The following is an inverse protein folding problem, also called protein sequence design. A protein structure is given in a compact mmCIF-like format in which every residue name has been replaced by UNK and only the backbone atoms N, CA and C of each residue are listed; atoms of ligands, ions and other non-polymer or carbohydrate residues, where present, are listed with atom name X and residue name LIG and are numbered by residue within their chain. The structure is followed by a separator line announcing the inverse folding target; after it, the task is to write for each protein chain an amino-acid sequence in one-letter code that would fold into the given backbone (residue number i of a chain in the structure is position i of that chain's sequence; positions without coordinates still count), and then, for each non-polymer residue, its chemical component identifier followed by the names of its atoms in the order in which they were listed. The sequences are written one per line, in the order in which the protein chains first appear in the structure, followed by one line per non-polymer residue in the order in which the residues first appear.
data_IF_486612428686
#
_entry.id   IF_486612428686
#
_cell.length_a   1.000
_cell.length_b   1.000
_cell.length_c   1.000
_cell.angle_alpha   90.00
_cell.angle_beta   90.00
_cell.angle_gamma   90.00
#
_symmetry.space_group_name_H-M   'P 1'
#
loop_
_entity.id
_entity.type
_entity.pdbx_description
1 polymer ?
#
# COMPACT_ATOMS: atom_id res chain seq x y z
N UNK A 1 4.55 21.06 -9.77
CA UNK A 1 5.83 20.62 -9.03
C UNK A 1 6.93 21.60 -9.34
N UNK A 2 7.74 21.79 -7.66
CA UNK A 2 9.28 22.44 -8.03
C UNK A 2 9.64 21.46 -7.63
N UNK A 3 10.96 21.12 -8.61
CA UNK A 3 11.51 20.22 -8.49
C UNK A 3 12.56 20.11 -7.29
N UNK A 4 13.38 20.82 -7.30
CA UNK A 4 14.43 20.87 -5.93
C UNK A 4 13.37 21.57 -4.51
N UNK A 5 12.22 21.52 -4.49
CA UNK A 5 11.50 21.22 -2.99
C UNK A 5 11.47 19.64 -3.12
N UNK A 6 10.81 19.31 -3.91
CA UNK A 6 10.43 17.46 -3.54
C UNK A 6 11.44 17.09 -3.37
N UNK A 7 12.64 17.08 -4.29
CA UNK A 7 13.74 16.66 -3.73
C UNK A 7 14.16 16.80 -2.24
N UNK A 8 13.96 18.10 -1.55
CA UNK A 8 14.42 18.09 -0.42
C UNK A 8 13.37 17.74 0.80
N UNK A 9 12.10 17.72 0.49
CA UNK A 9 11.34 16.95 1.06
C UNK A 9 11.23 15.11 1.28
N UNK A 10 11.43 14.69 -0.12
CA UNK A 10 11.91 13.43 0.36
C UNK A 10 13.06 12.88 1.01
N UNK A 11 13.97 13.90 0.61
CA UNK A 11 15.62 13.67 1.50
C UNK A 11 15.12 13.57 2.89
N UNK A 12 14.08 15.03 3.46
CA UNK A 12 13.53 15.11 5.23
C UNK A 12 13.44 13.87 5.34
N UNK A 13 12.22 13.28 4.91
CA UNK A 13 11.61 12.08 5.17
C UNK A 13 11.90 11.14 5.30
N UNK A 14 12.82 11.01 4.69
CA UNK A 14 13.96 9.63 4.74
C UNK A 14 14.65 9.78 5.95
N UNK A 15 15.36 11.02 6.15
CA UNK A 15 16.48 10.83 7.42
C UNK A 15 15.93 11.90 7.98
N UNK A 16 14.89 12.60 8.44
CA UNK A 16 14.37 13.18 9.48
C UNK A 16 13.32 12.38 10.84
N UNK A 17 13.51 12.39 11.65
CA UNK A 17 12.62 11.61 12.55
C UNK A 17 12.09 12.85 13.03
N UNK A 18 10.86 13.47 12.63
CA UNK A 18 9.82 13.86 12.95
C UNK A 18 9.17 13.50 14.09
N UNK A 19 9.33 13.91 15.65
CA UNK A 19 9.14 13.57 16.50
C UNK A 19 7.04 13.80 16.81
N UNK A 20 7.03 14.98 15.96
CA UNK A 20 5.58 15.43 16.17
C UNK A 20 4.57 14.39 14.74
N UNK A 21 5.62 13.56 14.32
CA UNK A 21 4.79 12.36 13.44
C UNK A 21 4.04 11.40 14.31
N UNK A 22 2.63 11.34 13.27
CA UNK A 22 1.71 10.73 14.58
C UNK A 22 0.79 10.35 13.33
N UNK A 23 0.78 8.95 13.53
CA UNK A 23 -0.64 8.03 12.81
C UNK A 23 -1.21 7.24 14.03
N UNK A 24 -2.45 6.94 13.59
CA UNK A 24 -3.19 5.98 14.90
C UNK A 24 -3.05 4.56 14.74
N UNK A 25 -2.62 3.56 15.48
CA UNK A 25 -2.75 2.21 14.83
C UNK A 25 -3.52 1.72 14.02
N UNK A 26 -4.83 1.89 14.56
CA UNK A 26 -6.53 1.83 13.62
C UNK A 26 -6.21 2.49 12.29
N UNK A 27 -5.78 3.66 12.45
CA UNK A 27 -5.68 4.26 10.58
C UNK A 27 -4.87 3.22 10.13
N UNK A 28 -3.74 3.25 11.03
CA UNK A 28 -2.55 2.29 10.08
C UNK A 28 -3.15 0.65 9.29
N UNK A 29 -3.81 0.28 9.94
CA UNK A 29 -4.92 -0.94 9.75
C UNK A 29 -5.99 -1.09 8.85
N UNK A 30 -6.91 0.10 9.24
CA UNK A 30 -7.59 0.67 7.91
C UNK A 30 -7.01 0.92 6.67
N UNK A 31 -5.89 1.57 6.47
CA UNK A 31 -5.51 2.16 5.62
C UNK A 31 -4.85 0.12 4.42
N UNK A 32 -4.17 -0.57 5.62
CA UNK A 32 -3.72 -2.31 4.91
C UNK A 32 -4.63 -2.59 4.78
N UNK A 33 -5.89 -2.39 5.41
CA UNK A 33 -7.08 -3.08 4.77
C UNK A 33 -7.93 -2.89 2.91
N UNK A 34 -7.90 -1.56 3.34
CA UNK A 34 -8.58 -0.79 2.44
C UNK A 34 -7.72 -0.50 0.90
N UNK A 35 -6.44 -0.61 1.56
CA UNK A 35 -5.20 -0.36 0.65
C UNK A 35 -4.89 1.11 0.09
N UNK A 36 -3.39 1.52 -0.03
CA UNK A 36 -3.18 2.49 -0.36
C UNK A 36 -2.24 2.27 -1.80
N UNK A 37 -2.72 3.20 -3.19
CA UNK A 37 -2.74 2.25 -4.00
C UNK A 37 -1.59 3.82 -4.47
N UNK A 38 -0.16 4.16 -3.95
CA UNK A 38 1.06 4.94 -4.26
C UNK A 38 0.60 5.57 -5.69
N UNK A 39 0.56 6.70 -6.44
CA UNK A 39 0.52 6.84 -7.77
C UNK A 39 0.85 5.97 -9.04
N UNK A 40 0.00 5.58 -9.69
CA UNK A 40 0.02 4.19 -10.63
C UNK A 40 1.36 3.91 -11.44
N UNK A 41 2.63 3.28 -11.35
CA UNK A 41 3.77 3.31 -12.33
C UNK A 41 3.71 3.52 -13.41
N UNK A 42 2.29 2.76 -13.97
CA UNK A 42 1.79 3.03 -15.73
C UNK A 42 0.39 3.83 -15.84
N UNK A 43 0.92 5.37 -16.37
CA UNK A 43 0.04 6.04 -16.40
C UNK A 43 -1.27 6.21 -17.60
N UNK A 44 -1.04 4.58 -18.33
CA UNK A 44 -1.49 4.86 -19.17
C UNK A 44 -3.06 4.55 -19.27
N UNK A 45 -3.43 4.36 -18.20
CA UNK A 45 -4.89 4.02 -17.82
C UNK A 45 -5.77 4.92 -16.90
N UNK A 46 -5.05 5.94 -16.20
CA UNK A 46 -5.71 7.09 -15.27
C UNK A 46 -4.73 8.15 -15.25
N UNK A 47 -4.02 8.02 -16.15
CA UNK A 47 -3.26 9.90 -16.11
C UNK A 47 -2.50 10.21 -15.31
N UNK A 48 -2.32 9.61 -14.02
CA UNK A 48 -1.11 9.19 -13.01
C UNK A 48 0.00 9.55 -12.95
N UNK A 49 0.93 9.96 -13.94
CA UNK A 49 2.04 9.75 -13.81
C UNK A 49 2.37 10.52 -12.76
N UNK A 50 3.55 10.33 -11.67
CA UNK A 50 3.91 10.49 -10.87
C UNK A 50 5.60 11.09 -10.87
N UNK A 51 5.92 12.50 -11.05
CA UNK A 51 6.77 12.88 -11.56
C UNK A 51 7.94 12.90 -10.32
N UNK A 52 7.37 12.87 -9.34
CA UNK A 52 8.16 13.23 -7.41
C UNK A 52 8.55 11.33 -7.62
N UNK A 53 8.09 10.21 -8.21
CA UNK A 53 8.35 9.07 -7.54
C UNK A 53 9.93 8.99 -8.97
N UNK A 54 9.98 9.49 -10.07
CA UNK A 54 11.16 9.88 -10.74
C UNK A 54 12.69 9.76 -9.81
N UNK A 55 12.55 10.84 -9.07
CA UNK A 55 13.46 11.53 -8.34
C UNK A 55 13.76 11.13 -6.81
N UNK A 56 12.67 10.89 -6.36
CA UNK A 56 12.55 10.41 -4.73
C UNK A 56 12.40 9.06 -4.45
N UNK A 57 11.83 8.19 -5.52
CA UNK A 57 12.30 7.01 -5.38
C UNK A 57 10.80 6.42 -4.85
N UNK A 58 10.52 4.91 -5.04
CA UNK A 58 8.90 3.99 -5.05
C UNK A 58 8.55 4.47 -3.35
N UNK A 59 9.46 5.07 -2.72
CA UNK A 59 9.84 4.33 -1.16
C UNK A 59 9.22 5.81 -0.37
N UNK A 60 9.26 7.14 -1.43
CA UNK A 60 9.33 8.42 -0.48
C UNK A 60 8.86 9.45 -1.80
N UNK A 61 8.18 8.97 -2.90
CA UNK A 61 6.94 10.02 -3.56
C UNK A 61 6.28 11.10 -2.87
N UNK A 62 5.71 12.31 -3.39
CA UNK A 62 4.86 12.54 -2.72
C UNK A 62 3.44 11.98 -2.36
N UNK A 63 3.13 11.11 -3.39
CA UNK A 63 1.90 10.33 -2.53
C UNK A 63 2.11 9.56 -1.09
N UNK A 64 3.34 8.83 -1.13
CA UNK A 64 3.88 8.61 -0.31
C UNK A 64 4.00 9.64 1.49
N UNK A 65 4.38 10.59 1.04
CA UNK A 65 4.91 11.28 2.19
C UNK A 65 3.60 12.21 2.66
N UNK A 66 2.54 12.55 1.79
CA UNK A 66 1.12 13.03 2.35
C UNK A 66 0.26 12.00 2.89
N UNK A 67 0.66 11.18 2.86
CA UNK A 67 0.12 10.00 3.44
C UNK A 67 0.79 9.08 4.33
N UNK A 68 2.03 9.41 4.89
CA UNK A 68 2.83 8.47 5.72
C UNK A 68 3.88 9.60 6.58
N UNK A 69 3.12 9.94 8.27
CA UNK A 69 4.05 10.54 8.72
C UNK A 69 5.71 10.51 8.67
N UNK A 70 5.96 9.48 8.46
CA UNK A 70 7.53 8.67 8.11
C UNK A 70 7.59 7.73 7.55
N UNK A 71 8.71 7.01 7.24
CA UNK A 71 9.22 5.63 6.33
C UNK A 71 9.24 4.04 6.93
N UNK A 72 8.73 4.28 8.33
CA UNK A 72 8.56 3.57 9.44
C UNK A 72 7.14 3.21 9.05
N UNK A 73 6.05 4.10 9.21
CA UNK A 73 4.72 3.78 9.04
C UNK A 73 4.83 3.23 7.55
N UNK A 74 5.17 3.86 6.60
CA UNK A 74 5.08 3.17 5.10
C UNK A 74 5.11 1.51 5.30
N UNK A 75 6.72 1.42 6.05
CA UNK A 75 7.11 -0.10 6.09
C UNK A 75 6.38 -0.90 6.73
N UNK A 76 5.36 -0.37 7.67
CA UNK A 76 4.80 -1.35 8.45
C UNK A 76 3.23 -1.45 7.88
N UNK A 77 3.01 -0.41 6.71
CA UNK A 77 1.75 -0.42 6.41
C UNK A 77 2.13 -1.64 5.06
N UNK A 78 3.03 -1.73 4.52
CA UNK A 78 3.60 -2.95 3.89
C UNK A 78 3.44 -4.42 4.16
N UNK A 79 4.21 -4.58 5.54
CA UNK A 79 3.73 -5.73 6.03
C UNK A 79 2.14 -6.11 6.59
N UNK A 80 1.73 -5.65 7.28
CA UNK A 80 0.28 -5.18 7.45
C UNK A 80 -0.60 -5.35 5.87
N UNK A 81 -0.39 -4.72 5.09
CA UNK A 81 -1.32 -5.22 3.30
C UNK A 81 -0.52 -6.66 2.88
N UNK A 82 0.55 -6.75 3.10
CA UNK A 82 0.77 -8.38 2.62
C UNK A 82 0.06 -9.47 3.49
N UNK A 83 0.22 -9.21 5.08
CA UNK A 83 -0.42 -10.21 5.40
C UNK A 83 -1.74 -10.27 5.53
N UNK A 84 -2.85 -9.24 5.10
CA UNK A 84 -4.01 -8.95 4.59
C UNK A 84 -4.16 -9.98 3.79
N UNK A 85 -3.78 -9.57 2.82
CA UNK A 85 -3.80 -9.56 1.03
C UNK A 85 -3.80 -11.24 1.43
N UNK A 86 -2.39 -11.80 1.75
CA UNK A 86 -2.31 -13.18 1.79
C UNK A 86 -3.42 -13.97 2.57
N UNK A 87 -4.18 -13.68 4.03
CA UNK A 87 -5.08 -13.80 4.97
C UNK A 87 -6.40 -13.91 3.97
N UNK A 88 -6.64 -13.17 3.18
CA UNK A 88 -7.82 -12.99 2.30
C UNK A 88 -7.68 -13.69 1.20
N UNK A 89 -6.68 -13.90 0.55
CA UNK A 89 -6.48 -15.08 -0.54
C UNK A 89 -6.65 -16.29 -0.06
N UNK A 90 -6.06 -16.79 1.01
CA UNK A 90 -6.17 -18.12 1.71
C UNK A 90 -7.84 -17.89 1.91
N UNK A 91 -8.39 -17.39 2.47
CA UNK A 91 -9.85 -18.27 2.32
C UNK A 91 -11.04 -17.92 1.44
N UNK A 92 -10.47 -16.84 0.80
CA UNK A 92 -11.15 -17.14 -0.78
C UNK A 92 -11.24 -18.18 -1.39
N UNK A 93 -9.55 -18.61 -1.18
CA UNK A 93 -9.32 -20.23 -1.97
C UNK A 93 -10.10 -21.74 -1.69
N UNK A 94 -10.19 -21.26 -0.13
CA UNK A 94 -10.69 -22.50 0.99
C UNK A 94 -12.07 -22.50 0.43
N UNK A 95 -12.97 -21.28 0.50
CA UNK A 95 -14.24 -21.16 -0.54
C UNK A 95 -14.45 -22.11 -1.33
N UNK A 96 -13.62 -21.31 -2.77
CA UNK A 96 -14.08 -22.00 -3.98
C UNK A 96 -13.12 -23.04 -4.36
N UNK A 97 -12.64 -23.95 -3.12
CA UNK A 97 -12.17 -24.92 -2.78
C UNK A 97 -13.38 -26.22 -2.40
N UNK A 98 -14.02 -25.35 -1.23
CA UNK A 98 -15.33 -26.08 -0.77
C UNK A 98 -16.55 -26.03 -1.69
N UNK A 99 -16.63 -24.81 -2.55
CA UNK A 99 -17.90 -25.33 -3.77
C UNK A 99 -17.50 -26.53 -4.68
N UNK A 100 -16.16 -26.18 -5.14
CA UNK A 100 -15.50 -27.57 -6.15
C UNK A 100 -15.86 -29.28 -5.41
N UNK A 101 -15.77 -28.90 -3.99
CA UNK A 101 -15.80 -30.27 -3.52
C UNK A 101 -17.78 -30.37 -3.05
N UNK A 102 -18.04 -29.98 -3.06
CA UNK A 102 -19.79 -29.90 -2.85
C UNK A 102 -20.60 -30.43 -4.34
N UNK A 103 -20.27 -28.97 -5.18
CA UNK A 103 -20.81 -29.84 -6.75
C UNK A 103 -20.38 -31.58 -7.15
N UNK A 104 -19.24 -31.65 -6.58
CA UNK A 104 -18.99 -33.07 -6.80
C UNK A 104 -18.99 -34.40 -6.25
N UNK A 105 -19.95 -34.06 -5.20
CA UNK A 105 -20.55 -34.94 -4.41
C UNK A 105 -22.36 -35.14 -4.82
N UNK A 106 -23.05 -34.29 -5.34
CA UNK A 106 -24.39 -34.17 -5.49
C UNK A 106 -24.23 -34.61 -7.57
N UNK A 107 -23.45 -34.60 -8.23
CA UNK A 107 -23.31 -35.18 -9.22
C UNK A 107 -23.03 -36.68 -9.68
N UNK A 108 -22.43 -37.06 -8.35
CA UNK A 108 -22.31 -38.92 -7.98
C UNK A 108 -23.56 -39.52 -7.85
N UNK A 109 -24.88 -39.02 -6.95
CA UNK A 109 -26.25 -39.62 -6.47
C UNK A 109 -26.97 -39.55 -7.90
#
# INVERSE_FOLDING_TARGET
MNLEKDKREAARFKTETNPEAYMTRDALVTLAIQGFTPCEKDSLKTGDYCPSRNYSGDDACECIRATFPSPKFYEVYKILRHYYLENVGKALLRKIAGEALEDNNENDR
#
